data_IF_919263049572
#
_entry.id   IF_919263049572
#
_cell.length_a   1.000
_cell.length_b   1.000
_cell.length_c   1.000
_cell.angle_alpha   90.00
_cell.angle_beta   90.00
_cell.angle_gamma   90.00
#
_symmetry.space_group_name_H-M   'P 1'
#
loop_
_entity.id
_entity.type
_entity.pdbx_description
1 polymer ?
#
# COMPACT_ATOMS: atom_id res chain seq x y z
N UNK A 1 10.77 -11.85 -13.44
CA UNK A 1 10.05 -11.96 -12.41
C UNK A 1 9.20 -10.38 -11.72
N UNK A 2 8.14 -10.16 -12.80
CA UNK A 2 7.72 -8.76 -11.89
C UNK A 2 7.09 -9.12 -10.69
N UNK A 3 7.75 -8.45 -9.67
CA UNK A 3 7.33 -8.58 -8.24
C UNK A 3 5.50 -8.17 -7.78
N UNK A 4 4.70 -7.99 -8.77
CA UNK A 4 3.27 -7.64 -8.93
C UNK A 4 2.83 -8.61 -10.07
N UNK A 5 1.80 -9.57 -9.16
CA UNK A 5 0.82 -10.20 -9.90
C UNK A 5 -0.16 -9.45 -11.05
N UNK A 6 -0.11 -8.36 -11.43
CA UNK A 6 -1.25 -7.69 -11.99
C UNK A 6 -0.68 -6.88 -12.97
N UNK A 7 -0.63 -6.39 -14.15
CA UNK A 7 -0.26 -5.74 -14.83
C UNK A 7 -1.80 -4.38 -14.78
N UNK A 8 -1.46 -3.07 -14.43
CA UNK A 8 -2.28 -1.70 -14.17
C UNK A 8 -3.01 -1.60 -15.61
N UNK A 9 -4.08 -2.35 -15.77
CA UNK A 9 -5.09 -1.91 -17.04
C UNK A 9 -5.63 -0.87 -17.04
N UNK A 10 -5.69 0.04 -18.22
CA UNK A 10 -6.57 0.97 -18.48
C UNK A 10 -7.83 1.14 -17.67
N UNK A 11 -8.79 -0.19 -17.79
CA UNK A 11 -9.55 -0.18 -17.21
C UNK A 11 -9.78 0.12 -16.00
N UNK A 12 -8.73 -0.64 -14.78
CA UNK A 12 -8.47 -0.64 -13.58
C UNK A 12 -8.59 1.28 -13.21
N UNK A 13 -7.42 1.40 -13.90
CA UNK A 13 -7.66 2.70 -14.25
C UNK A 13 -9.13 3.80 -13.74
N UNK A 14 -9.87 3.66 -15.04
CA UNK A 14 -10.87 4.18 -14.85
C UNK A 14 -11.72 3.86 -13.68
N UNK A 15 -11.73 2.80 -13.51
CA UNK A 15 -12.93 2.14 -12.58
C UNK A 15 -12.06 2.71 -10.83
N UNK A 16 -10.42 2.94 -10.64
CA UNK A 16 -10.28 3.82 -9.31
C UNK A 16 -10.85 5.34 -9.29
N UNK A 17 -11.01 6.03 -10.84
CA UNK A 17 -11.37 7.66 -10.85
C UNK A 17 -13.08 7.34 -10.63
N UNK A 18 -13.36 6.17 -11.52
CA UNK A 18 -15.25 5.99 -11.06
C UNK A 18 -15.56 6.10 -9.70
N UNK A 19 -14.76 5.34 -9.13
CA UNK A 19 -14.85 5.24 -6.93
C UNK A 19 -14.40 5.94 -6.09
N UNK A 20 -13.71 7.29 -6.56
CA UNK A 20 -13.07 8.52 -6.19
C UNK A 20 -11.93 7.85 -5.39
N UNK A 21 -11.09 6.70 -6.09
CA UNK A 21 -10.13 6.62 -5.68
C UNK A 21 -8.55 7.13 -5.80
N UNK A 22 -8.78 8.15 -7.19
CA UNK A 22 -7.91 9.22 -7.66
C UNK A 22 -8.49 10.02 -8.38
N UNK A 23 -7.69 11.05 -8.42
CA UNK A 23 -8.01 12.07 -9.03
C UNK A 23 -8.29 11.97 -10.86
N UNK A 24 -9.14 12.50 -11.38
CA UNK A 24 -9.09 12.38 -12.46
C UNK A 24 -8.27 13.42 -13.82
N UNK A 25 -7.41 12.23 -14.45
CA UNK A 25 -6.76 12.94 -15.18
C UNK A 25 -6.83 13.39 -16.54
N UNK A 26 -6.44 15.08 -16.66
CA UNK A 26 -6.80 16.13 -17.57
C UNK A 26 -6.67 15.89 -18.59
N UNK A 27 -7.70 15.70 -19.51
CA UNK A 27 -7.47 15.01 -21.36
C UNK A 27 -5.93 13.76 -21.16
N UNK A 28 -6.26 12.63 -20.61
CA UNK A 28 -5.72 11.70 -20.37
C UNK A 28 -3.72 11.85 -19.96
N UNK A 29 -3.67 12.99 -19.49
CA UNK A 29 -2.52 13.42 -19.13
C UNK A 29 -2.34 12.72 -17.37
N UNK A 30 -1.24 12.14 -17.31
CA UNK A 30 -1.19 11.76 -15.71
C UNK A 30 0.20 12.38 -15.40
N UNK A 31 -0.03 12.90 -14.42
CA UNK A 31 1.09 14.15 -13.54
C UNK A 31 1.62 13.11 -12.15
N UNK A 32 2.67 13.63 -11.30
CA UNK A 32 3.05 12.72 -10.65
C UNK A 32 2.39 12.51 -9.60
N UNK A 33 1.28 13.71 -9.20
CA UNK A 33 -0.12 13.15 -8.18
C UNK A 33 -0.63 11.85 -8.59
N UNK A 34 -1.33 11.77 -9.60
CA UNK A 34 -1.56 10.73 -10.69
C UNK A 34 -0.66 8.92 -10.18
N UNK A 35 0.47 9.27 -10.60
CA UNK A 35 1.40 8.29 -10.68
C UNK A 35 1.20 8.11 -8.81
N UNK A 36 1.90 8.56 -7.67
CA UNK A 36 1.46 8.33 -6.41
C UNK A 36 0.29 7.96 -6.38
N UNK A 37 -0.66 8.13 -5.97
CA UNK A 37 -1.98 7.71 -6.40
C UNK A 37 -1.98 6.01 -6.74
N UNK A 38 -1.74 6.39 -7.94
CA UNK A 38 -1.92 4.52 -8.10
C UNK A 38 -0.69 3.66 -7.91
N UNK A 39 0.62 4.21 -7.21
CA UNK A 39 1.34 3.14 -6.61
C UNK A 39 0.98 2.70 -5.52
N UNK A 40 0.86 4.08 -4.26
CA UNK A 40 -0.25 3.90 -3.09
C UNK A 40 -1.29 2.60 -3.17
N UNK A 41 -2.37 3.16 -3.92
CA UNK A 41 -3.70 1.89 -4.42
C UNK A 41 -3.08 0.47 -4.98
N UNK A 42 -2.24 0.38 -5.25
CA UNK A 42 -1.92 -0.84 -6.19
C UNK A 42 -1.15 -1.47 -5.20
N UNK A 43 -0.46 -1.09 -4.53
CA UNK A 43 0.23 -2.03 -3.27
C UNK A 43 -0.96 -1.90 -1.87
N UNK A 44 -1.53 -1.03 -1.87
CA UNK A 44 -2.60 -1.36 -0.65
C UNK A 44 -4.24 -2.17 -0.93
N UNK A 45 -4.48 -2.01 -2.21
CA UNK A 45 -5.58 -3.11 -2.35
C UNK A 45 -5.10 -4.96 -2.58
N UNK A 46 -3.52 -4.95 -2.16
CA UNK A 46 -3.28 -6.48 -2.23
C UNK A 46 -3.74 -6.78 -0.78
N UNK A 47 -3.42 -6.05 0.05
CA UNK A 47 -4.09 -6.63 1.39
C UNK A 47 -5.54 -5.88 1.58
N UNK A 48 -5.83 -4.90 1.59
CA UNK A 48 -7.59 -4.53 1.95
C UNK A 48 -8.22 -4.35 1.19
N UNK A 49 -9.54 -4.84 0.79
CA UNK A 49 -10.30 -4.27 -0.19
C UNK A 49 -10.49 -2.86 -0.63
N UNK A 50 -11.17 -2.81 -2.01
CA UNK A 50 -10.71 -0.84 -2.61
C UNK A 50 -11.80 -0.44 -1.81
N UNK A 51 -12.72 -0.10 -0.76
CA UNK A 51 -13.44 0.61 -0.39
C UNK A 51 -12.68 1.12 1.08
N UNK A 52 -11.80 0.17 1.60
CA UNK A 52 -11.20 0.51 3.11
C UNK A 52 -9.87 1.07 2.17
N UNK A 53 -9.52 0.88 0.75
CA UNK A 53 -8.52 1.77 0.78
C UNK A 53 -8.99 3.04 0.51
N UNK A 54 -9.47 3.25 -0.32
CA UNK A 54 -10.73 4.54 -0.75
C UNK A 54 -10.89 5.47 0.62
N UNK A 55 -11.35 4.91 1.81
CA UNK A 55 -11.74 5.46 3.28
C UNK A 55 -10.32 5.95 3.94
N UNK A 56 -9.67 5.26 3.66
CA UNK A 56 -8.37 5.96 4.33
C UNK A 56 -7.04 6.90 3.82
N UNK A 57 -7.15 6.80 2.25
CA UNK A 57 -6.84 8.37 1.40
C UNK A 57 -7.49 9.18 1.76
N UNK A 58 -8.94 9.04 1.57
CA UNK A 58 -9.59 10.63 1.88
C UNK A 58 -9.82 10.82 2.68
N UNK A 59 -9.43 10.44 4.10
CA UNK A 59 -9.11 10.76 5.48
C UNK A 59 -7.89 11.37 5.27
N UNK A 60 -6.66 10.79 4.82
CA UNK A 60 -5.48 11.39 4.88
C UNK A 60 -5.41 12.58 4.08
N UNK A 61 -6.13 13.25 2.85
CA UNK A 61 -6.13 14.36 2.20
C UNK A 61 -7.28 15.29 2.29
N UNK A 62 -7.57 14.55 3.59
CA UNK A 62 -8.75 15.79 4.27
C UNK A 62 -7.39 16.79 4.46
N UNK A 63 -6.39 16.42 5.22
CA UNK A 63 -5.46 17.07 6.23
C UNK A 63 -4.14 17.65 5.33
N UNK A 64 -4.12 16.60 4.19
CA UNK A 64 -2.56 16.39 3.43
C UNK A 64 -2.95 16.94 2.24
N UNK A 65 -1.97 17.77 1.22
CA UNK A 65 -2.00 17.27 -0.54
C UNK A 65 -1.76 15.72 -0.63
N UNK A 66 -1.81 15.51 -1.69
CA UNK A 66 -1.50 14.42 -2.28
C UNK A 66 0.15 14.43 -2.32
N UNK A 67 1.16 14.99 -2.71
CA UNK A 67 2.34 14.77 -2.17
C UNK A 67 2.86 15.08 -1.08
N UNK A 68 2.07 15.62 -0.11
CA UNK A 68 2.21 15.53 1.45
C UNK A 68 2.26 14.37 1.79
N UNK A 69 1.39 13.55 1.13
CA UNK A 69 0.54 12.22 1.97
C UNK A 69 1.56 11.15 0.79
N UNK A 70 1.79 11.28 0.19
CA UNK A 70 2.67 10.26 -0.43
C UNK A 70 3.95 10.24 0.07
N UNK A 71 4.92 11.71 0.05
CA UNK A 71 6.24 12.00 0.69
C UNK A 71 6.41 10.75 2.21
N UNK A 72 4.79 10.72 2.83
CA UNK A 72 5.00 10.70 4.65
C UNK A 72 4.71 8.86 4.18
N UNK A 73 3.97 8.65 3.57
CA UNK A 73 3.95 7.01 2.56
C UNK A 73 5.23 6.43 2.27
N UNK A 74 5.97 7.26 1.98
CA UNK A 74 7.12 6.48 1.17
C UNK A 74 8.25 6.88 2.00
N UNK A 75 8.71 7.46 2.78
CA UNK A 75 9.67 7.76 4.20
C UNK A 75 9.29 6.57 5.23
N UNK A 76 7.84 6.37 4.94
CA UNK A 76 7.44 4.88 6.28
C UNK A 76 7.83 3.80 5.76
N UNK A 77 7.59 3.85 4.47
CA UNK A 77 7.87 2.57 3.76
C UNK A 77 8.93 2.11 3.87
N UNK A 78 10.18 2.95 3.29
CA UNK A 78 11.67 3.00 3.20
C UNK A 78 12.36 2.67 4.51
N UNK A 79 11.73 3.64 5.47
CA UNK A 79 12.27 3.11 6.90
C UNK A 79 12.21 1.88 7.44
N UNK A 80 10.89 1.34 7.00
CA UNK A 80 10.23 0.19 7.42
C UNK A 80 11.38 -0.84 6.75
N UNK A 81 11.53 -1.10 5.37
CA UNK A 81 12.34 -1.64 4.52
C UNK A 81 13.68 -1.86 5.17
N UNK A 82 14.06 -0.67 4.67
CA UNK A 82 15.72 -1.18 5.74
C UNK A 82 15.79 -0.95 6.96
N UNK A 83 14.76 -0.96 7.92
CA UNK A 83 14.51 -1.73 9.37
C UNK A 83 14.66 -3.27 8.71
N UNK A 84 14.05 -3.64 7.94
CA UNK A 84 13.52 -4.93 7.93
C UNK A 84 14.88 -6.07 7.08
N UNK A 85 16.05 -4.79 6.40
CA UNK A 85 17.06 -4.91 5.55
C UNK A 85 18.06 -5.93 6.71
N UNK A 86 18.03 -4.73 7.46
CA UNK A 86 19.24 -4.38 8.97
C UNK A 86 19.09 -5.57 9.67
N UNK A 87 17.82 -5.94 10.22
CA UNK A 87 17.26 -6.82 11.20
C UNK A 87 17.10 -8.49 11.00
N UNK A 88 16.87 -8.41 9.11
CA UNK A 88 16.65 -9.83 8.61
C UNK A 88 17.45 -10.70 7.72
N UNK A 89 18.31 -9.34 7.14
CA UNK A 89 19.49 -10.20 5.88
C UNK A 89 20.44 -10.37 6.48
N UNK A 90 21.12 -9.67 7.48
CA UNK A 90 22.33 -10.25 7.82
C UNK A 90 22.46 -11.59 8.49
N UNK A 91 21.22 -12.28 8.28
CA UNK A 91 21.57 -14.02 8.61
C UNK A 91 20.69 -14.94 7.87
N UNK A 92 20.68 -14.57 6.55
CA UNK A 92 19.55 -15.46 5.96
C UNK A 92 21.04 -16.79 5.91
N UNK A 93 20.62 -17.24 6.86
CA UNK A 93 21.28 -18.73 6.94
C UNK A 93 19.83 -19.62 6.04
N UNK A 94 20.42 -19.86 4.06
CA UNK A 94 19.42 -20.17 3.66
C UNK A 94 19.00 -21.85 4.08
N UNK A 95 19.99 -22.47 4.73
CA UNK A 95 19.34 -23.70 5.20
C UNK A 95 18.09 -24.23 6.35
N UNK A 96 17.76 -22.94 6.26
CA UNK A 96 16.24 -23.17 6.93
C UNK A 96 15.12 -22.31 6.37
N UNK A 97 15.14 -22.04 5.04
CA UNK A 97 14.15 -21.47 4.18
C UNK A 97 12.71 -21.37 4.16
N UNK A 98 12.09 -22.57 4.58
CA UNK A 98 10.60 -23.18 4.97
C UNK A 98 10.52 -22.34 6.46
N UNK A 99 11.07 -22.51 7.74
CA UNK A 99 10.82 -22.02 9.10
C UNK A 99 11.08 -20.53 8.27
N UNK A 100 11.77 -19.42 8.11
CA UNK A 100 11.63 -18.24 7.74
C UNK A 100 10.36 -17.84 6.89
N UNK A 101 10.53 -18.10 5.96
CA UNK A 101 9.36 -18.11 5.00
C UNK A 101 7.79 -18.34 6.26
N UNK A 102 7.49 -19.28 6.76
CA UNK A 102 6.56 -19.82 7.90
C UNK A 102 6.64 -18.24 8.57
N UNK A 103 7.72 -17.92 9.21
CA UNK A 103 7.64 -16.53 10.34
C UNK A 103 7.19 -15.78 9.26
N UNK A 104 7.68 -15.01 8.02
CA UNK A 104 7.60 -14.48 7.45
C UNK A 104 5.46 -14.24 7.30
N UNK A 105 5.04 -15.22 6.76
CA UNK A 105 3.83 -15.44 6.74
C UNK A 105 2.52 -15.22 8.13
N UNK A 106 3.34 -15.54 8.83
CA UNK A 106 2.78 -15.73 10.35
C UNK A 106 2.57 -13.78 10.37
N UNK A 107 3.49 -13.67 10.26
CA UNK A 107 3.71 -12.03 10.85
C UNK A 107 3.05 -11.01 9.65
N UNK A 108 2.67 -11.17 8.28
CA UNK A 108 2.09 -10.36 7.80
C UNK A 108 0.79 -10.79 7.96
N UNK A 109 0.24 -12.08 8.48
CA UNK A 109 -1.32 -12.45 8.81
C UNK A 109 -1.40 -11.59 10.12
N UNK A 110 -0.89 -11.29 11.24
CA UNK A 110 -0.92 -10.59 12.07
C UNK A 110 -0.78 -9.44 12.12
N UNK A 111 0.33 -9.02 11.25
CA UNK A 111 -0.17 -7.43 11.17
C UNK A 111 -1.44 -6.92 10.22
N UNK A 112 -1.55 -7.38 9.25
CA UNK A 112 -2.72 -7.69 8.72
C UNK A 112 -4.38 -7.04 9.64
N UNK A 113 -4.17 -8.00 10.26
CA UNK A 113 -5.25 -8.78 11.72
C UNK A 113 -5.58 -7.23 12.60
N UNK A 114 -3.98 -7.07 13.01
CA UNK A 114 -4.35 -5.68 13.82
C UNK A 114 -4.16 -4.38 13.21
N UNK A 115 -3.57 -4.28 12.10
CA UNK A 115 -4.09 -3.31 11.41
C UNK A 115 -5.47 -2.97 10.63
N UNK A 116 -6.02 -3.87 10.61
CA UNK A 116 -7.56 -4.31 10.50
C UNK A 116 -8.86 -3.55 11.62
N UNK A 117 -8.51 -4.41 12.70
CA UNK A 117 -8.61 -3.81 14.14
C UNK A 117 -8.97 -2.59 14.35
N UNK A 118 -7.57 -1.61 13.95
CA UNK A 118 -7.37 -0.48 14.09
C UNK A 118 -7.88 0.65 13.17
N UNK A 119 -8.06 0.35 11.63
CA UNK A 119 -9.23 0.76 10.87
C UNK A 119 -10.38 0.20 11.08
N UNK A 120 -11.39 -0.85 11.78
CA UNK A 120 -12.54 -0.82 11.97
C UNK A 120 -13.09 -0.05 13.62
N UNK A 121 -11.73 0.38 14.66
CA UNK A 121 -11.89 1.05 15.54
C UNK A 121 -12.11 2.66 15.70
N UNK A 122 -11.38 3.16 14.15
CA UNK A 122 -11.22 4.36 14.04
C UNK A 122 -12.66 4.70 13.02
N UNK A 123 -13.28 4.04 12.35
CA UNK A 123 -14.48 4.24 11.40
C UNK A 123 -15.50 3.84 12.81
N UNK A 124 -14.94 3.67 13.96
CA UNK A 124 -16.64 3.72 14.70
C UNK A 124 -16.67 4.35 15.95
N UNK A 125 -15.49 5.28 16.03
CA UNK A 125 -16.11 6.59 16.18
C UNK A 125 -17.13 7.88 15.98
#
# INVERSE_FOLDING_TARGET
KDLSDSELTPSMINSYVKKGLMQRPEKKKYDASHIAELLVISLLKTIYPLEVVKNCINEILKEQSVEQAYNSFANLFNDTLHNIENSSYNFIDTSNTLELTEKFAIRAVICKLVSQKLIDSYYKK
#
